data_IF_331482498402
#
_entry.id   IF_331482498402
#
_cell.length_a   1.000
_cell.length_b   1.000
_cell.length_c   1.000
_cell.angle_alpha   90.00
_cell.angle_beta   90.00
_cell.angle_gamma   90.00
#
_symmetry.space_group_name_H-M   'P 1'
#
loop_
_entity.id
_entity.type
_entity.pdbx_description
1 polymer ?
#
# COMPACT_ATOMS: atom_id res chain seq x y z
N UNK A 1 -26.12 -17.23 48.54
CA UNK A 1 -25.87 -17.92 47.68
C UNK A 1 -25.15 -17.50 46.50
N UNK A 2 -24.00 -17.72 46.04
CA UNK A 2 -23.61 -16.97 45.39
C UNK A 2 -23.39 -16.67 44.02
N UNK A 3 -23.80 -15.55 43.21
CA UNK A 3 -24.10 -15.26 41.56
C UNK A 3 -22.96 -15.31 40.92
N UNK A 4 -22.80 -16.32 40.41
CA UNK A 4 -21.67 -16.90 39.57
C UNK A 4 -21.49 -15.99 37.78
N UNK A 5 -20.86 -15.01 37.59
CA UNK A 5 -20.08 -14.44 36.59
C UNK A 5 -19.65 -15.28 35.49
N UNK A 6 -20.64 -15.93 35.05
CA UNK A 6 -20.16 -16.51 33.41
C UNK A 6 -19.38 -15.33 32.74
N UNK A 7 -17.52 -16.16 32.69
CA UNK A 7 -17.11 -15.25 31.92
C UNK A 7 -17.08 -15.71 30.60
N UNK A 8 -17.55 -15.19 29.00
CA UNK A 8 -17.37 -15.55 28.01
C UNK A 8 -16.42 -15.50 27.71
N UNK A 9 -15.24 -16.66 26.73
CA UNK A 9 -14.28 -16.15 26.97
C UNK A 9 -14.13 -15.09 25.23
N UNK A 10 -13.92 -14.29 25.73
CA UNK A 10 -13.99 -12.99 24.74
C UNK A 10 -12.96 -13.47 23.18
N UNK A 11 -13.50 -14.01 22.37
CA UNK A 11 -12.92 -14.72 21.16
C UNK A 11 -12.93 -12.89 20.07
N UNK A 12 -11.47 -12.86 20.55
CA UNK A 12 -10.68 -11.53 20.06
C UNK A 12 -11.20 -11.84 17.77
N UNK A 13 -11.92 -11.21 17.92
CA UNK A 13 -12.06 -10.80 16.64
C UNK A 13 -10.72 -10.52 15.51
N UNK A 14 -10.51 -11.72 15.05
CA UNK A 14 -9.48 -11.52 14.34
C UNK A 14 -9.64 -11.15 13.12
N UNK A 15 -9.27 -9.72 12.22
CA UNK A 15 -9.56 -9.06 11.07
C UNK A 15 -9.31 -10.18 9.73
N UNK A 16 -10.42 -10.43 9.47
CA UNK A 16 -10.30 -11.66 7.91
C UNK A 16 -9.69 -10.90 7.05
N UNK A 17 -9.03 -9.96 6.88
CA UNK A 17 -8.25 -9.73 6.14
C UNK A 17 -6.66 -10.14 6.78
N UNK A 18 -5.47 -10.74 5.72
CA UNK A 18 -4.19 -10.53 6.48
C UNK A 18 -3.56 -10.23 5.40
N UNK A 19 -2.32 -9.32 5.68
CA UNK A 19 -1.25 -9.02 4.56
C UNK A 19 -0.73 -9.76 4.00
N UNK A 20 -0.15 -9.97 3.01
CA UNK A 20 0.41 -10.83 2.76
C UNK A 20 1.65 -11.18 2.13
N UNK A 21 2.51 -9.53 2.59
CA UNK A 21 3.57 -9.49 2.06
C UNK A 21 4.23 -9.56 0.97
N UNK A 22 3.05 -9.56 -0.08
CA UNK A 22 3.40 -9.11 -1.90
C UNK A 22 2.70 -7.86 -1.88
N UNK A 23 4.18 -7.02 -2.71
CA UNK A 23 3.81 -5.59 -2.75
C UNK A 23 4.37 -5.70 -4.62
N UNK A 24 3.39 -4.65 -4.84
CA UNK A 24 3.68 -4.38 -6.65
C UNK A 24 3.70 -2.83 -6.52
N UNK A 25 4.55 -2.80 -7.51
CA UNK A 25 5.05 -1.36 -7.54
C UNK A 25 4.86 -0.86 -9.28
N UNK A 26 4.11 -0.10 -9.41
CA UNK A 26 3.62 0.36 -10.87
C UNK A 26 3.84 2.05 -10.93
N UNK A 27 3.88 2.68 -12.33
CA UNK A 27 3.62 3.46 -12.70
C UNK A 27 2.04 3.64 -13.14
N UNK A 28 1.00 4.53 -12.57
CA UNK A 28 -0.51 4.60 -12.99
C UNK A 28 -0.72 4.59 -14.14
N UNK A 29 -1.15 3.83 -14.54
CA UNK A 29 -1.80 3.80 -15.89
C UNK A 29 -3.48 4.47 -16.36
N UNK A 30 -4.05 4.34 -14.81
CA UNK A 30 -4.87 5.32 -14.90
C UNK A 30 -5.46 5.42 -13.48
N UNK A 31 -5.87 6.53 -13.47
CA UNK A 31 -5.83 7.66 -11.72
C UNK A 31 -7.55 7.18 -11.83
N UNK A 32 -7.56 6.12 -11.11
CA UNK A 32 -9.11 6.04 -10.52
C UNK A 32 -8.79 5.31 -8.88
N UNK A 33 -7.60 5.12 -8.51
CA UNK A 33 -7.24 4.65 -7.19
C UNK A 33 -6.69 6.38 -6.02
N UNK A 34 -7.08 5.77 -5.02
CA UNK A 34 -7.29 6.84 -3.99
C UNK A 34 -6.02 6.24 -2.89
N UNK A 35 -4.89 6.77 -2.08
CA UNK A 35 -4.07 6.29 -1.52
C UNK A 35 -5.03 6.47 -0.18
N UNK A 36 -4.64 4.93 0.02
CA UNK A 36 -4.87 4.57 1.23
C UNK A 36 -4.32 5.50 2.79
N UNK A 37 -3.43 6.17 2.91
CA UNK A 37 -2.36 6.41 3.71
C UNK A 37 -3.31 7.87 4.04
N UNK A 38 -3.10 8.86 2.66
CA UNK A 38 -3.44 10.20 2.68
C UNK A 38 -4.63 10.51 1.63
N UNK A 39 -5.69 9.51 1.44
CA UNK A 39 -7.03 9.40 0.97
C UNK A 39 -6.85 10.52 -0.22
N UNK A 40 -5.77 11.09 -0.64
CA UNK A 40 -5.79 12.03 -2.39
C UNK A 40 -5.98 10.90 -3.44
N UNK A 41 -6.19 11.43 -4.53
CA UNK A 41 -5.97 10.78 -5.89
C UNK A 41 -4.39 10.09 -6.31
N UNK A 42 -4.38 9.05 -6.67
CA UNK A 42 -3.12 8.97 -7.40
C UNK A 42 -3.16 8.98 -8.65
N UNK A 43 -2.49 10.64 -9.15
CA UNK A 43 -2.84 10.96 -10.83
C UNK A 43 -2.10 10.16 -11.76
N UNK A 44 -2.44 10.00 -12.59
CA UNK A 44 -2.16 9.32 -14.13
C UNK A 44 -0.05 9.43 -14.56
N UNK A 45 0.40 7.93 -14.01
CA UNK A 45 1.68 8.54 -14.99
C UNK A 45 2.71 8.51 -13.06
N UNK A 46 1.95 8.65 -12.35
CA UNK A 46 2.34 8.94 -11.03
C UNK A 46 2.76 7.70 -10.43
N UNK A 47 4.32 6.99 -9.49
CA UNK A 47 4.27 5.65 -8.83
C UNK A 47 3.64 5.45 -7.99
N UNK A 48 3.61 4.44 -7.70
CA UNK A 48 2.26 4.10 -6.55
C UNK A 48 2.87 2.27 -6.38
N UNK A 49 2.98 2.35 -4.87
CA UNK A 49 3.35 1.04 -4.29
C UNK A 49 1.55 0.52 -3.48
N UNK A 50 1.25 -0.71 -4.59
CA UNK A 50 0.26 -1.70 -3.65
C UNK A 50 0.38 -3.05 -2.78
N UNK A 51 -0.56 -2.60 -1.76
CA UNK A 51 0.18 -3.94 -0.69
C UNK A 51 -0.98 -4.84 -1.01
N UNK A 52 -0.31 -6.13 -0.89
CA UNK A 52 -1.88 -6.90 -0.78
C UNK A 52 -2.49 -7.51 0.25
N UNK A 53 -3.81 -7.72 0.13
CA UNK A 53 -4.02 -8.54 1.25
C UNK A 53 -5.23 -9.76 0.75
N UNK A 54 -5.34 -10.53 1.72
CA UNK A 54 -5.96 -12.00 1.81
C UNK A 54 -6.68 -12.10 2.39
N UNK A 55 -8.22 -12.27 1.84
CA UNK A 55 -9.38 -12.73 2.94
C UNK A 55 -9.40 -13.99 3.16
N UNK A 56 -10.07 -14.47 4.51
CA UNK A 56 -10.02 -15.88 4.52
C UNK A 56 -11.02 -16.38 4.12
N UNK A 57 -11.51 -15.95 2.85
CA UNK A 57 -12.74 -16.83 1.90
C UNK A 57 -12.07 -16.70 0.43
N UNK A 58 -10.62 -16.15 0.47
CA UNK A 58 -10.00 -16.41 -1.10
C UNK A 58 -9.94 -15.00 -1.71
N UNK A 59 -10.83 -14.22 -0.89
CA UNK A 59 -10.92 -12.53 -1.95
C UNK A 59 -9.22 -12.11 -1.75
N UNK A 60 -8.77 -10.91 -2.76
CA UNK A 60 -8.12 -9.97 -3.09
C UNK A 60 -8.01 -8.91 -2.84
N UNK A 61 -7.49 -7.63 -2.01
CA UNK A 61 -7.41 -6.88 -2.35
C UNK A 61 -5.71 -6.27 -1.98
N UNK A 62 -6.10 -5.11 -3.42
CA UNK A 62 -4.80 -3.98 -3.42
C UNK A 62 -4.96 -2.88 -2.67
N UNK A 63 -4.04 -2.10 -1.57
CA UNK A 63 -4.31 -1.42 -0.94
C UNK A 63 -3.51 -0.39 -1.99
N UNK A 64 -4.05 0.72 -2.64
CA UNK A 64 -2.96 1.26 -3.16
C UNK A 64 -2.76 2.23 -2.17
N UNK A 65 -1.03 2.79 -2.38
CA UNK A 65 -0.64 4.17 -1.62
C UNK A 65 0.30 4.82 -2.57
N UNK A 66 0.58 5.75 -2.58
CA UNK A 66 2.08 6.36 -3.01
C UNK A 66 2.92 6.23 -2.22
N UNK A 67 4.23 5.96 -3.29
CA UNK A 67 5.44 5.71 -2.78
C UNK A 67 5.79 6.13 -0.97
N UNK A 68 5.84 7.41 -1.29
CA UNK A 68 5.68 8.62 -0.12
C UNK A 68 4.69 8.41 1.32
N UNK A 69 3.66 7.89 1.08
CA UNK A 69 2.89 7.24 1.96
C UNK A 69 2.88 6.16 2.40
N UNK A 70 3.86 5.22 2.01
CA UNK A 70 3.90 3.88 2.52
C UNK A 70 5.17 3.39 2.87
N UNK A 71 5.15 3.96 4.60
CA UNK A 71 7.14 4.14 5.14
C UNK A 71 7.65 2.76 4.93
N UNK A 72 6.69 1.55 5.25
CA UNK A 72 7.67 0.17 5.16
C UNK A 72 8.13 0.04 3.90
N UNK A 73 7.66 1.04 2.46
CA UNK A 73 8.88 0.49 1.31
C UNK A 73 9.70 0.96 0.94
N UNK A 74 10.52 1.76 1.72
CA UNK A 74 11.41 1.66 1.92
C UNK A 74 13.07 0.28 2.56
N UNK A 75 11.92 -0.39 2.90
CA UNK A 75 12.30 -1.60 3.46
C UNK A 75 12.27 -3.11 2.77
N UNK A 76 11.40 -2.49 1.90
CA UNK A 76 10.94 -3.90 0.89
C UNK A 76 12.40 -3.85 0.00
N UNK A 77 13.00 -4.83 -0.34
CA UNK A 77 13.86 -4.88 -1.22
C UNK A 77 13.41 -5.17 -2.81
N UNK A 78 13.84 -4.48 -3.60
CA UNK A 78 13.62 -3.89 -4.80
C UNK A 78 13.43 -5.29 -5.79
N UNK A 79 14.43 -6.52 -5.85
CA UNK A 79 13.64 -7.57 -5.96
C UNK A 79 12.23 -8.34 -5.57
N UNK A 80 11.81 -7.85 -4.58
CA UNK A 80 10.62 -8.43 -3.97
C UNK A 80 9.10 -7.48 -4.25
N UNK A 81 9.59 -6.54 -4.96
CA UNK A 81 8.66 -5.74 -5.49
C UNK A 81 8.35 -5.78 -6.99
N UNK A 82 6.73 -6.65 -6.98
CA UNK A 82 6.52 -6.65 -8.25
C UNK A 82 6.25 -6.29 -9.29
N UNK A 83 5.94 -6.19 -10.80
CA UNK A 83 5.97 -4.93 -11.44
C UNK A 83 7.01 -4.13 -11.41
N UNK A 84 8.39 -4.11 -10.81
CA UNK A 84 9.40 -3.14 -10.88
C UNK A 84 10.39 -3.32 -12.57
N UNK A 85 10.14 -4.71 -12.86
CA UNK A 85 11.03 -4.57 -14.30
C UNK A 85 9.54 -4.54 -15.96
N UNK A 86 8.64 -3.83 -14.77
CA UNK A 86 7.58 -3.20 -15.99
C UNK A 86 8.09 -1.86 -16.16
N UNK A 87 8.21 -1.22 -15.41
CA UNK A 87 8.72 0.17 -15.51
C UNK A 87 9.79 0.36 -16.20
N UNK A 88 9.29 1.95 -16.77
CA UNK A 88 10.58 2.52 -17.86
C UNK A 88 12.16 2.62 -17.03
N UNK A 89 13.10 3.01 -17.54
CA UNK A 89 14.05 3.04 -17.04
C UNK A 89 14.04 4.24 -16.11
N UNK A 90 13.32 5.42 -16.51
CA UNK A 90 13.20 6.45 -15.75
C UNK A 90 13.04 6.31 -14.34
N UNK A 91 11.83 5.79 -14.38
CA UNK A 91 10.87 5.14 -12.88
C UNK A 91 11.70 4.22 -12.34
N UNK A 92 12.68 3.31 -12.54
CA UNK A 92 13.09 2.14 -12.26
C UNK A 92 14.35 3.06 -11.36
N UNK A 93 14.67 3.90 -11.57
CA UNK A 93 15.97 4.91 -11.00
C UNK A 93 15.77 5.23 -9.69
N UNK A 94 14.09 5.96 -10.21
CA UNK A 94 13.48 7.11 -9.37
C UNK A 94 13.29 5.52 -7.86
N UNK A 95 12.49 4.89 -8.38
CA UNK A 95 12.17 3.85 -7.31
C UNK A 95 13.55 3.52 -6.51
N UNK A 96 15.09 2.91 -7.30
CA UNK A 96 16.17 2.80 -6.22
C UNK A 96 16.78 4.11 -5.59
N UNK A 97 16.66 5.20 -6.28
CA UNK A 97 17.10 6.39 -5.48
C UNK A 97 16.13 6.64 -4.18
N UNK A 98 14.90 6.49 -4.47
CA UNK A 98 14.17 6.54 -3.17
C UNK A 98 14.91 5.86 -2.14
N UNK A 99 14.51 3.73 -2.58
CA UNK A 99 14.84 3.24 -1.64
C UNK A 99 16.42 3.30 -1.07
N UNK A 100 17.53 4.28 -1.49
CA UNK A 100 19.16 4.01 -1.09
C UNK A 100 18.90 4.83 -0.47
N UNK A 101 18.08 6.49 -0.95
CA UNK A 101 19.05 7.71 -0.18
C UNK A 101 17.86 8.68 0.69
N UNK A 102 16.89 7.98 0.34
CA UNK A 102 15.71 8.24 1.56
C UNK A 102 15.31 9.81 0.95
N UNK A 103 15.07 9.69 -0.64
CA UNK A 103 15.46 11.36 -1.07
C UNK A 103 13.64 11.99 -0.81
N UNK A 104 13.64 12.65 -0.05
CA UNK A 104 12.15 13.41 -0.39
C UNK A 104 12.14 14.30 -1.20
N UNK A 105 12.13 13.49 -2.06
CA UNK A 105 11.40 14.11 -3.73
C UNK A 105 10.19 14.51 -3.25
N UNK A 106 10.08 15.46 -3.45
CA UNK A 106 8.29 16.45 -3.81
C UNK A 106 8.08 15.99 -4.86
N UNK A 107 7.43 15.01 -5.66
CA UNK A 107 6.77 14.74 -6.80
C UNK A 107 5.22 15.49 -6.76
N UNK A 108 4.96 16.54 -5.85
CA UNK A 108 3.78 17.02 -5.50
C UNK A 108 3.52 18.12 -6.47
N UNK A 109 2.42 18.15 -7.81
CA UNK A 109 1.38 18.90 -7.67
C UNK A 109 1.03 18.63 -6.59
N UNK A 110 -0.47 19.70 -6.32
CA UNK A 110 -1.29 20.11 -5.32
C UNK A 110 -1.90 18.82 -5.08
N UNK A 111 -2.38 17.46 -4.06
CA UNK A 111 -3.22 16.81 -3.75
C UNK A 111 -4.50 16.59 -3.84
N UNK A 112 -4.96 16.39 -5.14
CA UNK A 112 -6.41 16.53 -5.36
C UNK A 112 -7.40 15.16 -4.49
N UNK A 113 -8.06 15.88 -3.87
CA UNK A 113 -8.99 14.90 -2.62
C UNK A 113 -9.64 13.55 -3.53
N UNK A 114 -9.90 12.79 -3.23
CA UNK A 114 -10.37 11.94 -3.25
C UNK A 114 -12.05 11.92 -3.95
N UNK A 115 -12.48 12.26 -4.42
CA UNK A 115 -13.90 12.03 -5.01
C UNK A 115 -14.61 10.95 -4.46
N UNK A 116 -15.56 11.17 -3.53
CA UNK A 116 -16.42 10.09 -3.42
C UNK A 116 -17.39 9.31 -4.23
#
# INVERSE_FOLDING_TARGET
MTMTLSSSPTTSTLSPWTKDHTYIIESTRRAHACCKSCEAKIELGRLRVGVVYQHMNGFVCINWHHIECYPDVKQIPVHNLEGFGDLDAVHQKLVQSYMVAGVDTRYLPEARACSA
#
